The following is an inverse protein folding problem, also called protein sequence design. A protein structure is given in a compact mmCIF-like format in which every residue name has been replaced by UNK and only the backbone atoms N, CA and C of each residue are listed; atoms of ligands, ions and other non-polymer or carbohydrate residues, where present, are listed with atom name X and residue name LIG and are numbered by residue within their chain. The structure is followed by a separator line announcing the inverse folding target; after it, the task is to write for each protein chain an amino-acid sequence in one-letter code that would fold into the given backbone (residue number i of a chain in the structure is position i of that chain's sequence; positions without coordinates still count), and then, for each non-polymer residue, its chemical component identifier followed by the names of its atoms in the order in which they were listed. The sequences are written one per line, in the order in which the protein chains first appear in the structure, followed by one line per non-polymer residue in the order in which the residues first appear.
data_IF_109569110591
#
_entry.id   IF_109569110591
#
_cell.length_a   1.000
_cell.length_b   1.000
_cell.length_c   1.000
_cell.angle_alpha   90.00
_cell.angle_beta   90.00
_cell.angle_gamma   90.00
#
_symmetry.space_group_name_H-M   'P 1'
#
loop_
_entity.id
_entity.type
_entity.pdbx_description
1 polymer ?
#
# COMPACT_ATOMS: atom_id res chain seq x y z
N UNK A 1 -5.89 12.74 17.75
CA UNK A 1 -5.17 12.02 18.83
C UNK A 1 -6.36 13.33 19.63
N UNK A 2 -7.24 12.51 20.56
CA UNK A 2 -8.08 13.04 21.52
C UNK A 2 -7.02 13.63 22.44
N UNK A 3 -7.09 15.35 22.46
CA UNK A 3 -6.54 16.00 24.21
C UNK A 3 -7.08 15.29 24.95
N UNK A 4 -7.02 13.45 25.61
CA UNK A 4 -7.29 13.19 26.83
C UNK A 4 -6.99 14.69 27.76
N UNK A 5 -7.38 15.46 28.77
CA UNK A 5 -7.58 15.85 29.68
C UNK A 5 -6.77 15.27 30.59
N UNK A 6 -5.89 15.53 31.21
CA UNK A 6 -4.70 14.71 32.19
C UNK A 6 -5.67 15.18 33.57
N UNK A 7 -5.94 13.91 33.65
CA UNK A 7 -7.09 14.03 35.40
C UNK A 7 -6.48 14.93 36.17
N UNK A 8 -7.14 15.15 37.09
CA UNK A 8 -5.83 14.82 38.66
C UNK A 8 -6.26 14.34 39.77
N UNK A 9 -4.99 14.18 40.12
CA UNK A 9 -4.16 13.06 41.14
C UNK A 9 -4.53 13.20 42.04
N UNK A 10 -5.24 12.51 43.16
CA UNK A 10 -5.57 12.44 44.54
C UNK A 10 -3.95 11.71 45.53
N UNK A 11 -3.22 11.03 44.37
CA UNK A 11 -1.54 10.41 45.44
C UNK A 11 -1.11 10.60 44.25
N UNK A 12 0.53 10.91 44.31
CA UNK A 12 1.66 10.22 43.79
C UNK A 12 1.40 9.04 43.07
N UNK A 13 0.97 7.99 43.48
CA UNK A 13 0.91 6.25 43.53
C UNK A 13 0.17 6.14 42.16
N UNK A 14 -1.19 7.17 42.29
CA UNK A 14 -2.39 7.03 41.59
C UNK A 14 -1.76 7.43 40.21
N UNK A 15 -1.28 8.74 40.15
CA UNK A 15 -0.09 9.35 38.80
C UNK A 15 0.87 8.31 38.07
N UNK A 16 1.46 7.48 38.93
CA UNK A 16 2.40 6.86 38.42
C UNK A 16 1.35 5.59 38.19
N UNK A 17 0.61 5.02 38.64
CA UNK A 17 -0.01 3.67 37.75
C UNK A 17 -1.19 4.45 36.58
N UNK A 18 -1.50 5.86 36.73
CA UNK A 18 -2.12 6.34 35.08
C UNK A 18 -0.99 6.48 34.19
N UNK A 19 -0.27 6.98 34.51
CA UNK A 19 0.95 7.03 32.75
C UNK A 19 1.75 5.69 33.23
N UNK A 20 1.44 4.58 34.03
CA UNK A 20 2.45 3.62 33.31
C UNK A 20 1.15 2.67 32.66
N UNK A 21 -0.05 2.71 32.70
CA UNK A 21 -1.37 2.32 31.88
C UNK A 21 -1.21 3.26 31.01
N UNK A 22 -1.61 4.38 30.63
CA UNK A 22 -1.54 5.45 29.28
C UNK A 22 -0.42 4.59 28.57
N UNK A 23 0.73 4.75 29.13
CA UNK A 23 2.46 4.32 28.51
C UNK A 23 2.35 2.81 28.02
N UNK A 24 1.71 2.18 28.61
CA UNK A 24 1.08 0.62 27.99
C UNK A 24 0.18 0.83 27.14
N UNK A 25 -0.76 1.61 26.72
CA UNK A 25 -1.65 1.70 25.42
C UNK A 25 -1.36 2.26 24.57
N UNK A 26 -0.67 3.29 24.73
CA UNK A 26 0.36 3.72 23.81
C UNK A 26 1.05 3.16 23.10
N UNK A 27 1.68 2.46 23.78
CA UNK A 27 2.68 1.34 23.57
C UNK A 27 1.88 0.21 21.61
N UNK A 28 0.91 -0.11 22.51
CA UNK A 28 0.26 -1.02 22.25
C UNK A 28 -0.10 -0.70 20.37
N UNK A 29 -0.85 0.68 20.91
CA UNK A 29 -1.72 1.36 19.93
C UNK A 29 -0.64 1.12 18.78
N UNK A 30 0.25 2.16 18.77
CA UNK A 30 1.81 2.21 18.22
C UNK A 30 2.18 0.96 17.41
N UNK A 31 2.26 -0.10 18.19
CA UNK A 31 2.78 -1.57 17.45
C UNK A 31 1.40 -1.61 16.93
N UNK A 32 -0.04 -2.06 17.51
CA UNK A 32 -0.96 -2.43 16.21
C UNK A 32 -1.13 -1.38 14.65
N UNK A 33 -0.56 0.48 14.99
CA UNK A 33 -0.63 0.87 13.72
C UNK A 33 0.39 0.73 12.68
N UNK A 34 1.68 0.60 13.56
CA UNK A 34 2.97 0.67 12.82
C UNK A 34 2.96 -1.53 12.17
N UNK A 35 2.43 -2.16 12.52
CA UNK A 35 1.88 -3.53 12.11
C UNK A 35 0.85 -3.18 10.57
N UNK A 36 -0.11 -2.64 10.64
CA UNK A 36 -1.16 -2.31 9.44
C UNK A 36 -0.23 -1.71 8.77
N UNK A 37 0.27 -0.57 8.67
CA UNK A 37 0.54 -0.16 7.96
C UNK A 37 1.69 -0.81 7.30
N UNK A 38 2.78 -1.87 7.78
CA UNK A 38 3.18 -2.48 6.88
C UNK A 38 2.69 -3.62 6.13
N UNK A 39 1.72 -3.92 6.68
CA UNK A 39 0.64 -4.78 5.88
C UNK A 39 0.39 -4.38 4.74
N UNK A 40 -0.07 -3.14 4.95
CA UNK A 40 -0.69 -1.93 3.83
C UNK A 40 0.48 -1.86 2.80
N UNK A 41 1.74 -1.45 3.16
CA UNK A 41 2.84 -1.39 2.20
C UNK A 41 2.94 -2.90 1.38
N UNK A 42 3.56 -3.56 2.29
CA UNK A 42 3.00 -4.65 1.32
C UNK A 42 2.19 -4.97 0.72
N UNK A 43 1.29 -5.27 0.74
CA UNK A 43 0.03 -5.40 0.07
C UNK A 43 -0.04 -4.46 -1.29
N UNK A 44 0.62 -3.48 -1.17
CA UNK A 44 0.36 -2.06 -2.28
C UNK A 44 1.52 -1.93 -3.13
N UNK A 45 2.73 -2.55 -2.38
CA UNK A 45 4.04 -3.31 -3.68
C UNK A 45 3.62 -4.31 -4.26
N UNK A 46 2.36 -5.74 -3.71
CA UNK A 46 2.53 -6.60 -4.88
C UNK A 46 1.66 -6.47 -5.64
N UNK A 47 0.65 -5.70 -5.13
CA UNK A 47 -0.48 -4.89 -6.12
C UNK A 47 -0.09 -4.28 -7.73
N UNK A 48 0.91 -3.32 -6.99
CA UNK A 48 1.83 -2.24 -7.56
C UNK A 48 2.76 -3.20 -8.88
N UNK A 49 3.46 -4.25 -8.48
CA UNK A 49 3.81 -5.68 -9.35
C UNK A 49 3.33 -6.38 -9.93
N UNK A 50 1.76 -6.85 -9.55
CA UNK A 50 0.85 -7.23 -10.29
C UNK A 50 0.51 -6.76 -11.93
N UNK A 51 0.15 -5.33 -11.42
CA UNK A 51 -0.20 -3.64 -12.47
C UNK A 51 0.88 -3.54 -13.52
N UNK A 52 2.23 -3.60 -13.09
CA UNK A 52 3.19 -3.19 -13.91
C UNK A 52 3.15 -4.36 -15.24
N UNK A 53 3.29 -5.69 -14.25
CA UNK A 53 3.10 -6.58 -14.77
C UNK A 53 2.20 -7.02 -16.00
N UNK A 54 1.04 -6.88 -15.63
CA UNK A 54 -0.19 -6.88 -16.51
C UNK A 54 -0.01 -5.53 -17.98
N UNK A 55 0.49 -4.54 -17.17
CA UNK A 55 0.76 -3.46 -18.17
C UNK A 55 2.04 -3.87 -19.23
N UNK A 56 3.02 -4.36 -19.03
CA UNK A 56 3.97 -4.81 -20.10
C UNK A 56 3.14 -5.98 -21.00
N UNK A 57 3.24 -6.89 -20.52
CA UNK A 57 2.02 -7.84 -20.99
C UNK A 57 1.13 -7.45 -22.37
N UNK A 58 0.15 -6.45 -21.58
CA UNK A 58 -0.84 -5.34 -23.02
C UNK A 58 0.33 -4.35 -23.87
N UNK A 59 1.13 -3.65 -23.28
CA UNK A 59 2.27 -2.94 -24.35
C UNK A 59 2.79 -3.86 -25.50
N UNK A 60 2.82 -5.43 -24.93
CA UNK A 60 4.06 -6.20 -26.01
C UNK A 60 2.53 -6.70 -26.62
N UNK A 61 1.72 -7.01 -26.42
CA UNK A 61 0.11 -7.72 -27.07
C UNK A 61 0.02 -6.49 -28.51
N UNK A 62 0.22 -5.04 -27.88
CA UNK A 62 -0.09 -4.48 -28.97
C UNK A 62 0.70 -3.81 -29.64
N UNK A 63 1.63 -3.99 -29.53
CA UNK A 63 3.50 -4.49 -30.18
C UNK A 63 3.44 -5.01 -31.31
N UNK A 64 3.17 -6.46 -30.54
CA UNK A 64 2.86 -7.54 -32.10
C UNK A 64 1.61 -7.38 -33.04
N UNK A 65 0.42 -6.90 -32.33
CA UNK A 65 -0.74 -7.12 -33.33
C UNK A 65 -0.28 -5.41 -34.21
N UNK A 66 0.73 -4.66 -34.17
CA UNK A 66 1.00 -3.27 -34.62
C UNK A 66 1.48 -3.86 -35.70
N UNK A 67 2.96 -5.08 -35.77
CA UNK A 67 3.70 -5.60 -36.38
C UNK A 67 2.91 -6.45 -37.28
N UNK A 68 1.86 -7.05 -36.90
CA UNK A 68 0.92 -8.21 -37.75
C UNK A 68 0.27 -7.30 -38.69
N UNK A 69 -0.33 -6.14 -38.04
CA UNK A 69 -0.66 -4.98 -38.78
C UNK A 69 -0.52 -4.46 -40.28
N UNK A 70 1.10 -4.11 -40.07
CA UNK A 70 1.66 -4.13 -40.94
C UNK A 70 2.53 -4.91 -41.93
N UNK A 71 2.63 -6.08 -41.60
CA UNK A 71 3.14 -7.14 -42.55
C UNK A 71 1.72 -7.07 -43.24
N UNK A 72 0.92 -7.45 -42.60
CA UNK A 72 -0.50 -7.76 -43.69
C UNK A 72 -0.85 -6.57 -44.70
N UNK A 73 -0.64 -4.98 -44.73
CA UNK A 73 -0.74 -4.21 -44.96
C UNK A 73 0.57 -3.93 -46.45
N UNK A 74 1.41 -4.52 -45.75
CA UNK A 74 2.53 -4.86 -47.33
C UNK A 74 1.78 -6.10 -48.10
N UNK A 75 1.57 -6.70 -47.43
CA UNK A 75 1.14 -7.96 -48.40
C UNK A 75 -0.21 -7.79 -49.17
N UNK A 76 -1.07 -7.12 -48.92
CA UNK A 76 -2.27 -6.60 -49.73
C UNK A 76 -1.82 -5.79 -50.42
N UNK A 77 -0.77 -4.52 -50.34
CA UNK A 77 -0.20 -3.94 -51.06
C UNK A 77 0.25 -4.87 -52.57
N UNK A 78 1.35 -5.66 -52.01
CA UNK A 78 1.99 -6.59 -52.48
C UNK A 78 1.40 -7.33 -53.85
N UNK A 79 0.03 -7.68 -53.04
CA UNK A 79 -1.26 -8.56 -54.11
C UNK A 79 -2.12 -7.37 -55.37
N UNK A 80 -1.94 -6.20 -55.12
CA UNK A 80 -2.59 -5.22 -55.55
C UNK A 80 -1.64 -4.98 -56.94
#
# INVERSE_FOLDING_TARGET
MENEEIPEFLSPKEEIVYWRELAKRLKQSYQEARDELIEFQEGSRELEAELETQLVQAEQRNRDLLSDNQRLKCEVESLK
#
